data_IF_171848241175
#
_entry.id   IF_171848241175
#
_cell.length_a   1.000
_cell.length_b   1.000
_cell.length_c   1.000
_cell.angle_alpha   90.00
_cell.angle_beta   90.00
_cell.angle_gamma   90.00
#
_symmetry.space_group_name_H-M   'P 1'
#
loop_
_entity.id
_entity.type
_entity.pdbx_description
1 polymer ?
#
# COMPACT_ATOMS: atom_id res chain seq x y z
N UNK A 1 -9.05 22.71 -17.53
CA UNK A 1 -7.90 21.43 -17.67
C UNK A 1 -6.31 22.52 -17.39
N UNK A 2 -5.69 21.75 -16.31
CA UNK A 2 -4.57 21.95 -15.84
C UNK A 2 -3.35 21.33 -16.87
N UNK A 3 -2.23 22.42 -17.16
CA UNK A 3 -1.48 22.05 -17.92
C UNK A 3 -0.01 22.11 -17.40
N UNK A 4 0.93 21.38 -17.19
CA UNK A 4 2.06 22.17 -16.35
C UNK A 4 3.27 21.24 -17.11
N UNK A 5 4.33 22.21 -17.17
CA UNK A 5 5.70 22.07 -17.66
C UNK A 5 6.21 20.83 -17.51
N UNK A 6 7.48 20.30 -18.04
CA UNK A 6 8.11 19.08 -17.73
C UNK A 6 8.66 18.82 -16.47
N UNK A 7 9.55 19.99 -15.92
CA UNK A 7 10.24 20.54 -15.16
C UNK A 7 9.09 20.51 -13.83
N UNK A 8 7.99 21.13 -13.95
CA UNK A 8 6.73 20.65 -12.81
C UNK A 8 6.61 19.88 -12.90
N UNK A 9 6.16 19.39 -13.64
CA UNK A 9 5.75 17.50 -13.00
C UNK A 9 6.80 16.97 -13.03
N UNK A 10 8.09 17.00 -13.00
CA UNK A 10 9.01 16.07 -12.49
C UNK A 10 9.25 16.49 -11.12
N UNK A 11 8.93 17.68 -10.17
CA UNK A 11 8.99 18.44 -9.16
C UNK A 11 8.03 18.21 -8.37
N UNK A 12 6.37 18.29 -8.99
CA UNK A 12 5.47 17.43 -8.18
C UNK A 12 5.10 16.04 -8.12
N UNK A 13 5.84 14.78 -8.64
CA UNK A 13 5.97 14.09 -8.90
C UNK A 13 6.88 13.07 -8.26
N UNK A 14 8.00 14.31 -7.68
CA UNK A 14 9.10 13.66 -7.29
C UNK A 14 10.47 12.56 -7.73
N UNK A 15 9.94 12.87 -9.67
CA UNK A 15 10.76 12.11 -10.64
C UNK A 15 11.72 12.71 -11.26
N UNK A 16 12.52 12.34 -12.27
CA UNK A 16 14.00 12.90 -12.84
C UNK A 16 12.88 13.27 -14.18
N UNK A 17 13.05 14.20 -14.53
CA UNK A 17 12.32 14.85 -15.53
C UNK A 17 13.09 14.63 -17.06
N UNK A 18 14.09 13.31 -16.85
CA UNK A 18 14.20 12.55 -18.20
C UNK A 18 13.09 10.83 -17.77
N UNK A 19 12.76 10.38 -16.42
CA UNK A 19 11.55 9.54 -16.27
C UNK A 19 10.01 10.50 -17.24
N UNK A 20 9.98 11.48 -17.33
CA UNK A 20 8.61 12.06 -17.86
C UNK A 20 9.07 12.00 -19.40
N UNK A 21 10.15 12.98 -19.29
CA UNK A 21 10.28 12.65 -21.22
C UNK A 21 10.16 11.02 -21.89
N UNK A 22 10.87 10.01 -21.06
CA UNK A 22 10.84 8.64 -21.85
C UNK A 22 9.16 8.40 -21.77
N UNK A 23 8.16 8.51 -20.76
CA UNK A 23 6.65 8.30 -20.58
C UNK A 23 5.83 8.81 -21.91
N UNK A 24 6.58 10.02 -21.94
CA UNK A 24 6.33 10.93 -23.65
C UNK A 24 6.85 10.42 -24.75
N UNK A 25 8.04 9.38 -24.90
CA UNK A 25 8.46 8.93 -26.04
C UNK A 25 8.07 7.62 -26.10
N UNK A 26 7.32 6.86 -24.65
CA UNK A 26 6.58 6.07 -24.61
C UNK A 26 5.23 6.16 -24.85
N UNK A 27 4.91 7.13 -25.27
CA UNK A 27 3.51 7.80 -25.51
C UNK A 27 2.23 7.42 -24.50
N UNK A 28 2.62 7.43 -23.77
CA UNK A 28 2.22 7.35 -21.90
C UNK A 28 1.40 8.74 -21.82
N UNK A 29 1.79 9.82 -22.38
CA UNK A 29 1.22 10.95 -21.00
C UNK A 29 0.78 12.01 -23.19
N UNK A 30 -0.35 12.73 -22.54
CA UNK A 30 -0.49 13.29 -23.19
C UNK A 30 0.06 14.69 -22.90
N UNK A 31 0.56 15.24 -24.31
CA UNK A 31 0.87 16.48 -24.34
C UNK A 31 0.52 17.30 -25.89
N UNK A 32 0.69 18.87 -25.58
CA UNK A 32 0.54 19.78 -26.66
C UNK A 32 1.76 20.71 -26.57
N UNK A 33 2.34 21.33 -27.38
CA UNK A 33 3.43 22.05 -27.59
C UNK A 33 2.92 23.41 -27.67
N UNK A 34 3.24 24.52 -26.93
CA UNK A 34 2.70 25.68 -26.96
C UNK A 34 3.63 26.62 -27.14
N UNK A 35 4.10 27.41 -28.15
CA UNK A 35 5.06 28.54 -28.42
C UNK A 35 6.77 27.44 -28.12
N UNK A 36 7.01 26.32 -28.82
CA UNK A 36 8.07 25.56 -28.57
C UNK A 36 7.95 24.51 -27.46
N UNK A 37 7.21 24.82 -26.19
CA UNK A 37 7.06 24.24 -24.90
C UNK A 37 6.30 23.02 -24.73
N UNK A 38 6.99 22.14 -23.93
CA UNK A 38 5.94 20.93 -24.35
C UNK A 38 5.18 21.18 -22.87
N UNK A 39 3.64 21.07 -23.19
CA UNK A 39 2.71 21.31 -21.83
C UNK A 39 2.02 20.13 -21.83
N UNK A 40 2.18 19.36 -20.80
CA UNK A 40 1.59 17.90 -20.09
C UNK A 40 0.25 17.98 -19.92
N UNK A 41 -0.45 17.52 -20.16
CA UNK A 41 -1.91 17.25 -19.50
C UNK A 41 -1.96 16.67 -17.69
N UNK A 42 -2.20 17.27 -16.80
CA UNK A 42 -1.87 16.68 -15.16
C UNK A 42 -2.66 15.85 -15.18
N UNK A 43 -3.64 15.65 -15.66
CA UNK A 43 -4.61 14.38 -15.79
C UNK A 43 -3.90 12.91 -15.99
N UNK A 44 -3.41 13.36 -17.47
CA UNK A 44 -2.85 12.11 -17.85
C UNK A 44 -1.55 11.57 -16.67
N UNK A 45 -0.75 12.63 -16.45
CA UNK A 45 0.33 12.43 -15.65
C UNK A 45 -0.48 11.54 -14.40
N UNK A 46 -1.39 12.12 -14.10
CA UNK A 46 -1.96 11.18 -12.68
C UNK A 46 -1.88 9.97 -13.17
N UNK A 47 -2.52 9.74 -14.15
CA UNK A 47 -3.16 7.90 -14.27
C UNK A 47 -1.41 7.17 -14.54
N UNK A 48 -0.67 7.87 -15.44
CA UNK A 48 0.53 7.29 -15.46
C UNK A 48 1.15 7.36 -14.26
N UNK A 49 1.30 7.86 -13.54
CA UNK A 49 2.05 8.03 -11.82
C UNK A 49 1.22 6.59 -11.21
N UNK A 50 -0.03 6.48 -11.45
CA UNK A 50 -0.53 5.41 -10.87
C UNK A 50 -0.48 3.68 -11.28
N UNK A 51 -0.12 3.56 -12.47
CA UNK A 51 -0.07 2.70 -13.25
C UNK A 51 1.39 2.28 -12.79
N UNK A 52 2.27 2.82 -13.05
CA UNK A 52 3.77 2.18 -12.71
C UNK A 52 4.45 2.70 -11.00
N UNK A 53 4.21 1.66 -10.48
CA UNK A 53 4.43 1.34 -9.09
C UNK A 53 5.59 2.34 -8.68
N UNK A 54 6.87 1.95 -9.48
CA UNK A 54 7.98 3.01 -9.22
C UNK A 54 7.49 4.39 -9.18
N UNK A 55 6.99 5.09 -10.15
CA UNK A 55 6.95 6.26 -9.94
C UNK A 55 5.74 6.71 -9.26
N UNK A 56 4.52 5.59 -8.54
CA UNK A 56 3.49 5.84 -7.35
C UNK A 56 4.77 5.83 -6.11
N UNK A 57 5.33 4.81 -5.92
CA UNK A 57 6.43 5.36 -4.39
C UNK A 57 6.69 6.29 -4.35
N UNK A 58 7.57 6.97 -5.30
CA UNK A 58 8.20 8.22 -5.16
C UNK A 58 7.48 9.38 -5.78
N UNK A 59 6.21 9.18 -5.77
CA UNK A 59 5.33 10.36 -5.72
C UNK A 59 5.15 10.12 -4.10
N UNK A 60 4.54 8.95 -3.75
CA UNK A 60 4.08 9.03 -2.30
C UNK A 60 5.27 9.17 -1.15
N UNK A 61 6.42 9.32 -1.59
CA UNK A 61 7.77 9.29 -0.58
C UNK A 61 8.55 10.85 -0.62
N UNK A 62 8.43 11.32 -2.20
CA UNK A 62 9.18 12.59 -2.67
C UNK A 62 8.50 13.90 -3.51
N UNK A 63 7.19 13.11 -3.82
CA UNK A 63 5.96 14.14 -4.43
C UNK A 63 5.36 14.26 -3.13
N UNK A 64 4.27 15.52 -3.98
CA UNK A 64 3.59 15.90 -3.55
C UNK A 64 2.41 14.83 -2.64
N UNK A 65 2.56 13.56 -2.97
CA UNK A 65 2.04 12.82 -2.29
C UNK A 65 2.43 12.32 -0.66
N UNK A 66 3.27 12.99 -0.56
CA UNK A 66 4.19 13.49 0.77
C UNK A 66 2.70 13.98 1.29
N UNK A 67 2.21 15.18 1.15
CA UNK A 67 0.98 15.67 2.02
C UNK A 67 -0.24 15.42 1.44
N UNK A 68 -0.68 14.34 1.17
CA UNK A 68 -2.19 14.21 0.87
C UNK A 68 -2.42 13.16 1.61
N UNK A 69 -2.87 12.92 2.91
CA UNK A 69 -2.80 11.73 3.85
C UNK A 69 -3.54 11.05 3.44
N UNK A 70 -4.91 11.48 2.97
CA UNK A 70 -6.26 10.78 2.17
C UNK A 70 -5.65 9.56 1.16
N UNK A 71 -4.13 9.68 0.74
CA UNK A 71 -3.67 8.77 -0.24
C UNK A 71 -2.71 7.43 0.67
N UNK A 72 -3.14 7.69 1.78
CA UNK A 72 -2.26 6.64 2.86
C UNK A 72 -3.26 5.51 3.25
N UNK A 73 -4.51 5.85 3.50
CA UNK A 73 -5.31 4.75 3.23
C UNK A 73 -5.18 3.02 3.24
N UNK A 74 -4.00 2.54 4.34
CA UNK A 74 -3.59 1.06 4.05
C UNK A 74 -5.18 -0.38 4.87
N UNK A 75 -5.72 0.55 5.76
CA UNK A 75 -6.46 -0.17 6.50
C UNK A 75 -7.47 -0.81 5.36
N UNK A 76 -7.74 -2.06 4.89
CA UNK A 76 -8.64 -2.90 4.38
C UNK A 76 -10.31 -2.89 5.66
N UNK A 77 -11.05 -1.87 5.05
CA UNK A 77 -12.07 -1.82 6.06
C UNK A 77 -13.21 -2.50 6.40
N UNK A 78 -13.12 -4.07 5.52
CA UNK A 78 -13.05 -5.83 5.20
C UNK A 78 -12.34 -6.33 5.57
N UNK A 79 -11.50 -6.45 6.41
CA UNK A 79 -10.55 -7.85 6.37
C UNK A 79 -10.97 -8.77 7.53
N UNK A 80 -11.55 -9.88 7.45
CA UNK A 80 -11.82 -10.41 8.52
C UNK A 80 -10.56 -10.27 9.63
N UNK A 81 -10.57 -9.73 10.48
CA UNK A 81 -9.47 -9.90 11.55
C UNK A 81 -9.47 -11.64 12.16
N UNK A 82 -7.75 -12.04 11.86
CA UNK A 82 -7.70 -13.69 12.09
C UNK A 82 -7.64 -13.81 13.23
N UNK A 83 -8.05 -13.05 14.20
CA UNK A 83 -8.55 -12.74 15.68
C UNK A 83 -9.80 -12.87 16.02
N UNK A 84 -10.75 -12.90 15.27
CA UNK A 84 -12.32 -12.83 15.39
C UNK A 84 -12.88 -14.04 14.91
N UNK A 85 -12.22 -14.61 14.19
CA UNK A 85 -12.19 -16.22 13.29
C UNK A 85 -12.33 -16.97 15.06
N UNK A 86 -13.33 -17.65 15.16
CA UNK A 86 -13.53 -18.59 16.33
C UNK A 86 -12.76 -19.83 16.29
N UNK A 87 -11.57 -19.95 17.14
CA UNK A 87 -10.67 -21.30 17.07
C UNK A 87 -11.69 -22.35 17.44
N UNK A 88 -12.01 -23.33 16.60
CA UNK A 88 -12.61 -24.24 17.00
C UNK A 88 -12.03 -25.12 17.70
N UNK A 89 -12.00 -24.89 18.96
CA UNK A 89 -11.01 -26.24 19.90
C UNK A 89 -11.88 -27.25 19.83
N UNK A 90 -10.98 -28.20 19.18
CA UNK A 90 -11.36 -29.65 19.25
C UNK A 90 -12.09 -30.17 20.61
N UNK A 91 -13.03 -30.81 20.81
CA UNK A 91 -13.76 -31.11 23.07
C UNK A 91 -12.38 -31.60 23.32
N UNK A 92 -12.60 -31.05 24.45
CA UNK A 92 -11.26 -31.23 25.45
C UNK A 92 -11.91 -32.92 25.83
N UNK A 93 -10.80 -33.41 25.92
CA UNK A 93 -10.86 -35.32 26.96
C UNK A 93 -10.40 -34.81 28.93
N UNK A 94 -11.75 -33.89 29.27
CA UNK A 94 -11.86 -33.84 30.75
C UNK A 94 -11.90 -35.02 31.50
N UNK A 95 -11.50 -36.09 32.13
CA UNK A 95 -11.48 -36.76 33.59
C UNK A 95 -10.71 -37.84 33.53
N UNK A 96 -10.05 -37.54 34.61
CA UNK A 96 -9.82 -39.22 35.46
C UNK A 96 -8.88 -38.90 36.80
N UNK A 97 -9.52 -37.66 38.07
CA UNK A 97 -8.66 -37.95 38.71
C UNK A 97 -10.03 -38.39 40.36
N UNK A 98 -9.80 -39.39 40.58
CA UNK A 98 -10.76 -40.12 41.68
C UNK A 98 -9.20 -40.30 42.62
N UNK A 99 -9.29 -39.45 43.69
CA UNK A 99 -8.88 -40.19 44.56
C UNK A 99 -9.62 -40.80 46.03
N UNK A 100 -9.39 -41.84 46.59
CA UNK A 100 -9.70 -42.58 47.23
C UNK A 100 -8.97 -43.98 47.70
N UNK A 101 -8.67 -44.76 48.55
CA UNK A 101 -8.04 -44.77 49.90
C UNK A 101 -7.32 -45.65 50.15
N UNK A 102 -6.36 -45.38 51.73
CA UNK A 102 -6.50 -46.87 52.58
C UNK A 102 -5.08 -47.56 52.32
N UNK A 103 -4.12 -46.93 53.45
CA UNK A 103 -3.51 -47.56 54.38
C UNK A 103 -2.37 -48.84 53.67
N UNK A 104 -1.43 -48.82 54.16
CA UNK A 104 -1.05 -49.48 55.09
C UNK A 104 0.96 -49.92 55.61
N UNK A 105 1.59 -49.20 56.14
CA UNK A 105 2.95 -49.49 56.34
C UNK A 105 2.85 -50.29 57.48
N UNK A 106 4.20 -51.40 57.24
CA UNK A 106 5.04 -51.22 58.36
C UNK A 106 6.14 -51.92 57.80
N UNK A 107 7.25 -51.13 59.15
CA UNK A 107 8.68 -51.41 59.13
C UNK A 107 9.12 -52.82 59.56
N UNK A 108 9.93 -53.36 59.35
CA UNK A 108 10.45 -54.54 59.99
C UNK A 108 12.05 -54.77 59.31
#
# INVERSE_FOLDING_TARGET
MVRVSISEAARLFGVNTQTVRRAIQAQEVTYVIVAGRYKINFESLVKWSQHHTTVRNKLAQKGIGQFVDKWKIKNPLFSPNPKSVPKILPPDTSTTNTATDTSTKPLA
#
